data_IF_940358693872
#
_entry.id   IF_940358693872
#
_cell.length_a   1.000
_cell.length_b   1.000
_cell.length_c   1.000
_cell.angle_alpha   90.00
_cell.angle_beta   90.00
_cell.angle_gamma   90.00
#
_symmetry.space_group_name_H-M   'P 1'
#
loop_
_entity.id
_entity.type
_entity.pdbx_description
1 polymer ?
#
# COMPACT_ATOMS: atom_id res chain seq x y z
N UNK A 1 53.22 10.25 22.18
CA UNK A 1 52.28 10.06 23.12
C UNK A 1 51.01 10.89 22.81
N UNK A 2 50.51 11.26 21.53
CA UNK A 2 49.01 12.39 21.37
C UNK A 2 48.08 11.79 19.90
N UNK A 3 48.68 10.63 20.03
CA UNK A 3 47.60 9.59 19.18
C UNK A 3 46.28 9.04 19.63
N UNK A 4 46.32 8.25 20.81
CA UNK A 4 45.16 7.33 21.43
C UNK A 4 44.33 8.38 21.96
N UNK A 5 44.16 9.30 22.59
CA UNK A 5 43.15 10.43 22.94
C UNK A 5 42.24 10.55 21.64
N UNK A 6 42.66 10.80 20.84
CA UNK A 6 41.42 10.69 19.43
C UNK A 6 40.50 10.16 18.91
N UNK A 7 41.29 8.79 19.07
CA UNK A 7 40.52 7.28 18.49
C UNK A 7 39.93 7.24 19.48
N UNK A 8 39.89 7.50 20.83
CA UNK A 8 38.89 6.78 21.87
C UNK A 8 37.36 7.79 22.05
N UNK A 9 37.37 9.18 21.73
CA UNK A 9 36.17 9.86 21.17
C UNK A 9 35.30 9.18 20.69
N UNK A 10 35.77 8.98 19.57
CA UNK A 10 34.82 8.41 18.47
C UNK A 10 34.37 7.10 18.60
N UNK A 11 35.38 6.10 19.08
CA UNK A 11 35.02 5.23 19.32
C UNK A 11 33.84 4.71 20.85
N UNK A 12 33.95 5.80 21.64
CA UNK A 12 33.17 5.81 22.67
C UNK A 12 31.60 6.46 22.09
N UNK A 13 31.70 7.02 21.34
CA UNK A 13 30.44 7.69 20.47
C UNK A 13 29.64 6.78 19.83
N UNK A 14 30.59 5.89 19.35
CA UNK A 14 30.22 4.77 18.44
C UNK A 14 29.75 3.52 18.88
N UNK A 15 30.40 3.16 20.42
CA UNK A 15 30.01 2.55 21.28
C UNK A 15 28.49 2.70 22.05
N UNK A 16 28.29 4.33 22.41
CA UNK A 16 26.58 4.45 22.89
C UNK A 16 25.76 4.37 22.17
N UNK A 17 26.40 4.44 20.40
CA UNK A 17 24.98 4.09 19.61
C UNK A 17 25.01 2.38 18.81
N UNK A 18 25.92 1.45 19.69
CA UNK A 18 25.80 0.82 19.18
C UNK A 18 24.88 -0.61 21.05
N UNK A 19 25.07 0.49 22.32
CA UNK A 19 24.64 -0.12 23.33
C UNK A 19 22.85 -0.05 22.96
N UNK A 20 21.79 0.11 22.49
CA UNK A 20 20.68 -0.33 22.11
C UNK A 20 20.58 -1.81 22.62
N UNK A 21 19.87 -2.44 23.64
CA UNK A 21 19.34 -3.67 23.60
C UNK A 21 19.02 -3.79 22.11
N UNK A 22 19.14 -5.09 21.65
CA UNK A 22 18.93 -5.70 20.82
C UNK A 22 17.20 -6.22 21.53
N UNK A 23 16.08 -4.79 20.54
CA UNK A 23 14.79 -4.94 20.35
C UNK A 23 14.80 -6.84 19.41
N UNK A 24 14.61 -7.46 20.13
CA UNK A 24 13.89 -8.71 19.45
C UNK A 24 13.02 -8.04 18.20
N UNK A 25 12.77 -8.64 17.13
CA UNK A 25 12.09 -8.54 15.63
C UNK A 25 10.79 -8.96 16.33
N UNK A 26 9.66 -7.65 17.11
CA UNK A 26 8.72 -7.79 17.28
C UNK A 26 8.47 -7.58 15.50
N UNK A 27 7.31 -8.49 15.41
CA UNK A 27 6.72 -8.34 13.84
C UNK A 27 6.32 -7.23 13.65
N UNK A 28 6.69 -7.33 12.65
CA UNK A 28 7.21 -5.73 11.70
C UNK A 28 5.50 -5.47 10.66
N UNK A 29 4.90 -4.41 11.59
CA UNK A 29 3.92 -3.91 11.07
C UNK A 29 3.50 -2.76 10.37
N UNK A 30 5.38 -1.74 10.84
CA UNK A 30 5.37 -0.16 10.18
C UNK A 30 6.58 0.28 9.96
N UNK A 31 6.93 0.01 8.35
CA UNK A 31 7.69 0.57 7.71
C UNK A 31 8.05 2.73 8.34
N UNK A 32 7.49 2.90 9.04
CA UNK A 32 7.68 4.02 9.82
C UNK A 32 9.02 4.18 10.30
N UNK A 33 9.09 3.02 11.07
CA UNK A 33 10.57 3.07 12.35
C UNK A 33 11.54 2.44 11.32
N UNK A 34 11.53 1.96 10.06
CA UNK A 34 12.47 2.15 9.04
C UNK A 34 13.26 3.41 8.81
N UNK A 35 11.92 4.21 7.80
CA UNK A 35 11.96 5.39 7.41
C UNK A 35 12.71 6.47 8.73
N UNK A 36 12.21 6.24 9.94
CA UNK A 36 12.66 7.40 11.32
C UNK A 36 14.32 6.57 11.60
N UNK A 37 14.61 5.68 11.61
CA UNK A 37 15.95 4.50 11.83
C UNK A 37 16.77 5.74 10.41
N UNK A 38 16.50 5.26 9.13
CA UNK A 38 16.86 6.05 8.09
C UNK A 38 17.06 7.66 8.11
N UNK A 39 16.51 8.01 8.46
CA UNK A 39 16.30 9.48 8.59
C UNK A 39 17.40 9.56 9.67
N UNK A 40 17.57 8.76 10.93
CA UNK A 40 18.24 9.20 12.15
C UNK A 40 19.87 8.86 11.50
N UNK A 41 20.00 8.13 10.50
CA UNK A 41 21.32 7.72 10.62
C UNK A 41 21.96 8.38 9.35
N UNK A 42 20.90 8.91 8.44
CA UNK A 42 21.39 10.38 7.38
C UNK A 42 21.91 11.71 8.10
N UNK A 43 21.07 11.77 8.62
CA UNK A 43 21.42 13.00 10.11
C UNK A 43 22.83 12.58 10.72
N UNK A 44 22.83 11.39 11.21
CA UNK A 44 24.33 11.13 11.97
C UNK A 44 25.49 11.12 10.82
N UNK A 45 25.41 10.55 9.70
CA UNK A 45 26.46 10.63 8.71
C UNK A 45 26.55 11.82 7.79
N UNK A 46 25.52 12.69 7.95
CA UNK A 46 25.82 14.21 7.42
C UNK A 46 26.35 14.95 9.01
N UNK A 47 26.50 15.15 10.04
CA UNK A 47 27.13 15.39 10.91
C UNK A 47 28.74 14.70 11.29
N UNK A 48 28.61 13.73 10.59
CA UNK A 48 30.03 12.86 10.53
C UNK A 48 30.77 13.69 9.91
N UNK A 49 30.24 13.51 8.36
CA UNK A 49 31.01 14.82 7.57
C UNK A 49 31.06 15.91 7.90
N UNK A 50 30.28 16.38 8.08
CA UNK A 50 30.71 17.83 8.71
C UNK A 50 32.17 18.29 9.90
N UNK A 51 31.86 17.60 10.84
CA UNK A 51 33.21 17.20 11.61
C UNK A 51 34.31 17.27 10.95
N UNK A 52 34.45 16.31 9.98
CA UNK A 52 35.53 15.77 9.50
C UNK A 52 35.94 16.82 8.66
N UNK A 53 34.85 17.81 7.46
CA UNK A 53 35.42 18.84 7.04
C UNK A 53 36.14 19.94 7.89
N UNK A 54 35.36 20.15 8.74
CA UNK A 54 35.60 21.11 10.21
C UNK A 54 37.69 20.61 10.85
N UNK A 55 37.26 19.11 10.66
CA UNK A 55 39.02 18.78 10.92
C UNK A 55 40.12 19.12 9.58
N UNK A 56 39.38 18.76 8.67
CA UNK A 56 40.22 18.93 7.19
C UNK A 56 40.42 20.39 7.01
N UNK A 57 40.09 21.44 7.39
CA UNK A 57 40.23 22.74 7.14
C UNK A 57 40.60 23.47 8.59
N UNK A 58 40.78 23.01 9.34
CA UNK A 58 41.71 22.85 10.64
C UNK A 58 43.20 23.03 10.66
N UNK A 59 43.09 21.88 9.91
CA UNK A 59 44.48 21.11 9.58
C UNK A 59 45.55 22.39 9.39
N UNK A 60 44.92 23.23 8.25
CA UNK A 60 45.77 23.92 7.22
C UNK A 60 45.49 25.25 7.68
N UNK A 61 45.08 26.00 8.99
CA UNK A 61 44.98 27.17 9.27
C UNK A 61 45.58 27.37 10.93
N UNK A 62 46.85 28.04 11.01
CA UNK A 62 47.01 28.05 12.07
C UNK A 62 46.67 28.45 13.61
N UNK A 63 45.89 28.49 13.62
CA UNK A 63 45.10 29.04 14.78
C UNK A 63 44.54 28.43 16.04
N UNK A 64 44.89 28.09 17.17
CA UNK A 64 44.45 26.53 17.50
C UNK A 64 43.66 27.42 18.97
N UNK A 65 43.09 28.86 19.47
CA UNK A 65 42.13 28.96 20.49
C UNK A 65 40.94 28.95 20.08
N UNK A 66 40.08 29.72 19.52
CA UNK A 66 39.55 30.18 18.21
C UNK A 66 38.77 28.85 18.04
N UNK A 67 39.02 28.15 17.32
CA UNK A 67 38.71 26.51 17.20
C UNK A 67 38.03 25.34 17.72
N UNK A 68 38.97 25.81 18.92
CA UNK A 68 38.32 24.86 19.88
C UNK A 68 37.32 25.66 20.82
N UNK A 69 37.08 26.81 20.79
CA UNK A 69 35.97 26.90 21.21
C UNK A 69 34.90 27.08 20.48
N UNK A 70 34.66 27.33 19.36
CA UNK A 70 33.85 26.60 18.02
C UNK A 70 33.37 25.34 18.02
N UNK A 71 34.49 24.37 18.51
CA UNK A 71 34.26 22.81 18.75
C UNK A 71 33.49 22.52 19.90
N UNK A 72 33.56 23.34 20.58
CA UNK A 72 33.11 22.72 21.89
C UNK A 72 31.82 23.61 22.48
N UNK A 73 31.09 24.78 21.46
CA UNK A 73 30.47 24.81 21.14
C UNK A 73 29.39 24.20 20.50
N UNK A 74 29.44 23.49 19.28
CA UNK A 74 29.28 22.60 18.54
C UNK A 74 28.82 21.53 19.12
N UNK A 75 29.35 20.69 19.75
CA UNK A 75 29.73 19.87 21.18
C UNK A 75 28.57 20.16 22.03
N UNK A 76 28.51 21.06 22.48
CA UNK A 76 27.78 21.06 23.56
C UNK A 76 25.91 21.38 22.68
N UNK A 77 25.71 22.00 21.62
CA UNK A 77 24.63 22.23 20.78
C UNK A 77 24.28 20.66 20.37
N UNK A 78 25.46 20.05 19.89
CA UNK A 78 25.12 18.71 19.41
C UNK A 78 24.75 17.78 20.92
N UNK A 79 24.71 17.68 21.85
CA UNK A 79 24.56 17.14 23.36
C UNK A 79 23.46 17.61 23.32
N UNK A 80 22.72 18.81 23.63
CA UNK A 80 21.57 19.07 23.47
C UNK A 80 19.85 18.78 22.81
N UNK A 81 20.69 18.96 21.24
CA UNK A 81 20.10 17.84 20.40
C UNK A 81 19.79 16.48 20.37
N UNK A 82 21.34 16.43 20.90
CA UNK A 82 20.95 14.42 21.25
C UNK A 82 19.96 13.92 22.30
N UNK A 83 20.13 14.98 23.61
CA UNK A 83 18.91 14.87 24.85
C UNK A 83 17.37 15.12 24.10
N UNK A 84 17.32 16.34 23.59
CA UNK A 84 15.98 16.15 22.76
C UNK A 84 15.04 15.07 22.48
N UNK A 85 16.46 14.44 21.11
CA UNK A 85 15.85 13.47 20.55
C UNK A 85 15.62 12.05 21.98
N UNK A 86 16.42 11.84 22.08
CA UNK A 86 16.08 10.98 22.75
C UNK A 86 15.06 11.16 24.34
N UNK A 87 14.27 12.23 24.87
CA UNK A 87 13.63 12.47 25.46
C UNK A 87 12.12 12.55 24.43
N UNK A 88 12.11 12.99 23.58
CA UNK A 88 10.78 13.31 22.57
C UNK A 88 10.74 11.06 21.84
N UNK A 89 11.93 10.72 21.96
CA UNK A 89 11.97 9.38 21.49
C UNK A 89 11.36 8.19 23.07
N UNK A 90 11.81 8.94 23.96
CA UNK A 90 10.96 8.32 25.22
C UNK A 90 9.73 8.79 25.33
N UNK A 91 9.20 9.42 25.07
CA UNK A 91 7.98 9.90 25.35
C UNK A 91 7.10 9.05 24.26
N UNK A 92 7.35 8.87 23.05
CA UNK A 92 6.50 8.12 22.07
C UNK A 92 6.48 6.95 22.66
N UNK A 93 7.61 6.52 22.85
CA UNK A 93 7.77 4.78 23.87
C UNK A 93 6.91 4.73 24.61
N UNK A 94 6.93 5.86 25.49
CA UNK A 94 5.82 5.45 26.41
C UNK A 94 4.83 5.60 26.31
N UNK A 95 4.22 6.41 25.57
CA UNK A 95 2.91 7.10 24.88
C UNK A 95 2.55 5.76 23.96
N UNK A 96 3.29 4.34 23.28
CA UNK A 96 3.28 3.49 22.97
C UNK A 96 2.86 2.40 23.68
N UNK A 97 4.21 2.32 24.76
CA UNK A 97 3.63 1.29 25.82
C UNK A 97 2.63 1.86 26.88
N UNK A 98 1.70 2.80 26.92
CA UNK A 98 0.45 3.56 27.54
C UNK A 98 -1.17 3.03 26.42
N UNK A 99 -0.59 2.61 25.09
CA UNK A 99 -1.32 2.54 24.19
C UNK A 99 -2.18 3.92 23.72
N UNK A 100 -1.42 5.27 24.61
CA UNK A 100 -1.82 6.36 24.14
C UNK A 100 -1.16 7.15 23.16
N UNK A 101 0.04 6.01 22.86
CA UNK A 101 0.74 6.79 21.52
C UNK A 101 -0.08 6.55 20.57
N UNK A 102 -0.09 7.55 19.92
CA UNK A 102 -0.68 8.30 18.09
C UNK A 102 -0.53 6.90 17.43
N UNK A 103 -0.86 5.70 17.72
CA UNK A 103 -1.14 4.51 16.66
C UNK A 103 -1.49 5.60 15.67
N UNK A 104 -1.23 4.92 14.61
CA UNK A 104 -1.82 5.82 12.88
C UNK A 104 -3.63 5.57 13.66
N UNK A 105 -4.42 6.68 13.78
CA UNK A 105 -5.26 6.86 14.27
C UNK A 105 -6.66 5.76 12.71
N UNK A 106 -6.42 4.61 13.96
CA UNK A 106 -6.83 3.03 13.31
C UNK A 106 -8.78 3.96 13.48
N UNK A 107 -8.67 4.12 12.04
CA UNK A 107 -10.25 4.77 11.58
C UNK A 107 -11.21 3.61 12.57
N UNK A 108 -12.21 4.34 13.03
CA UNK A 108 -13.13 3.34 13.54
C UNK A 108 -13.54 2.38 12.98
N UNK A 109 -14.14 2.89 11.65
CA UNK A 109 -13.91 2.16 10.83
C UNK A 109 -13.61 0.91 10.94
N UNK A 110 -11.80 1.06 10.84
CA UNK A 110 -11.10 -0.71 10.29
C UNK A 110 -11.04 -1.24 11.66
N UNK A 111 -11.82 -0.70 12.92
CA UNK A 111 -11.34 -1.41 14.08
C UNK A 111 -12.80 -2.26 14.14
N UNK A 112 -13.67 -1.77 13.91
CA UNK A 112 -14.96 -2.48 13.62
C UNK A 112 -14.70 -3.09 12.48
N UNK A 113 -14.12 -3.12 11.21
CA UNK A 113 -14.17 -4.02 10.32
C UNK A 113 -13.00 -5.50 10.81
N UNK A 114 -12.54 -5.19 11.10
CA UNK A 114 -11.68 -5.91 11.99
C UNK A 114 -12.31 -7.38 12.82
N UNK A 115 -13.73 -6.23 12.74
CA UNK A 115 -14.61 -7.83 13.23
C UNK A 115 -15.09 -9.00 12.73
N UNK A 116 -15.04 -8.78 11.47
CA UNK A 116 -15.52 -9.34 10.78
C UNK A 116 -14.44 -9.81 9.19
N UNK A 117 -13.48 -9.56 9.50
CA UNK A 117 -12.36 -10.06 8.62
C UNK A 117 -11.21 -10.59 9.55
N UNK A 118 -10.95 -11.84 8.66
CA UNK A 118 -10.10 -13.00 9.56
C UNK A 118 -8.75 -12.58 8.08
N UNK A 119 -7.19 -12.97 8.55
CA UNK A 119 -6.58 -13.11 7.67
C UNK A 119 -5.82 -14.55 8.05
N UNK A 120 -5.60 -15.71 7.29
CA UNK A 120 -4.85 -16.71 7.68
C UNK A 120 -3.67 -16.86 6.43
N UNK A 121 -2.50 -16.50 7.09
CA UNK A 121 -1.22 -16.89 6.10
C UNK A 121 -0.40 -18.42 5.63
N UNK A 122 -1.30 -19.10 5.95
CA UNK A 122 -0.86 -20.28 5.72
C UNK A 122 -2.26 -21.24 4.69
N UNK A 123 -1.65 -22.07 4.58
CA UNK A 123 -3.04 -23.04 3.10
C UNK A 123 -4.12 -23.62 4.15
N UNK A 124 -5.41 -23.25 3.44
CA UNK A 124 -6.72 -23.25 4.24
C UNK A 124 -7.55 -24.14 3.43
N UNK A 125 -7.56 -25.44 3.96
CA UNK A 125 -8.72 -26.64 2.84
C UNK A 125 -8.10 -27.01 1.76
N UNK A 126 -6.54 -26.99 1.70
CA UNK A 126 -6.29 -27.49 0.37
C UNK A 126 -5.45 -26.17 -0.54
N UNK A 127 -6.21 -25.05 -0.46
CA UNK A 127 -6.33 -23.87 -0.99
C UNK A 127 -4.68 -23.51 -0.32
N UNK A 128 -4.40 -22.83 -1.66
CA UNK A 128 -2.55 -21.99 -0.70
C UNK A 128 -2.68 -20.54 -0.44
N UNK A 129 -2.71 -19.84 0.46
CA UNK A 129 -2.37 -18.95 1.50
C UNK A 129 -1.36 -17.80 0.69
N UNK A 130 -1.84 -16.54 1.07
CA UNK A 130 -2.77 -15.94 2.06
C UNK A 130 -4.11 -16.38 1.73
N UNK A 131 -5.34 -16.48 2.83
CA UNK A 131 -6.23 -16.08 2.52
C UNK A 131 -7.11 -14.50 3.80
N UNK A 132 -7.86 -13.90 2.59
CA UNK A 132 -9.09 -13.08 3.25
C UNK A 132 -10.34 -13.39 3.83
N UNK A 133 -10.79 -13.75 4.88
CA UNK A 133 -12.27 -14.17 5.06
C UNK A 133 -13.05 -13.39 5.69
N UNK A 134 -14.30 -13.10 4.75
CA UNK A 134 -15.20 -12.18 5.37
C UNK A 134 -16.25 -13.31 6.19
N UNK A 135 -16.55 -12.86 7.18
CA UNK A 135 -17.38 -13.95 7.97
C UNK A 135 -18.82 -13.00 8.67
N UNK A 136 -19.29 -13.40 8.82
CA UNK A 136 -20.69 -13.19 9.83
C UNK A 136 -20.93 -11.47 9.65
N UNK A 137 -21.00 -10.98 7.85
CA UNK A 137 -21.28 -10.02 7.17
C UNK A 137 -21.58 -10.36 5.93
N UNK A 138 -22.14 -9.24 5.31
CA UNK A 138 -22.72 -9.17 4.12
C UNK A 138 -21.70 -8.31 2.97
N UNK A 139 -21.03 -8.44 1.99
CA UNK A 139 -19.95 -7.66 1.40
C UNK A 139 -21.04 -7.25 0.22
N UNK A 140 -21.22 -5.71 0.23
CA UNK A 140 -21.70 -5.02 -0.38
C UNK A 140 -20.70 -4.00 -1.58
N UNK A 141 -20.96 -3.91 -2.67
CA UNK A 141 -20.00 -3.59 -3.39
C UNK A 141 -20.95 -2.42 -4.38
N UNK A 142 -20.65 -1.12 -4.29
CA UNK A 142 -21.47 -0.08 -4.36
C UNK A 142 -20.88 1.33 -5.80
N UNK A 143 -21.64 1.80 -6.27
CA UNK A 143 -21.15 2.64 -7.29
C UNK A 143 -21.41 3.89 -6.44
N UNK A 144 -21.85 4.74 -5.18
CA UNK A 144 -21.82 5.40 -4.11
C UNK A 144 -23.40 6.29 -5.39
N UNK A 145 -24.09 5.97 -5.78
CA UNK A 145 -25.13 6.74 -6.70
C UNK A 145 -26.48 6.15 -5.56
N UNK A 146 -26.43 5.25 -4.72
CA UNK A 146 -27.96 5.21 -3.99
C UNK A 146 -28.95 4.29 -4.08
N UNK A 147 -28.65 4.00 -5.56
CA UNK A 147 -29.64 2.80 -6.36
C UNK A 147 -28.90 1.70 -7.49
N UNK A 148 -29.12 0.72 -7.47
CA UNK A 148 -28.56 -0.32 -8.34
C UNK A 148 -29.75 -0.07 -9.71
N UNK A 149 -30.25 0.31 -10.10
CA UNK A 149 -31.36 0.52 -11.15
C UNK A 149 -30.78 1.76 -11.86
N UNK A 150 -29.84 2.00 -12.52
CA UNK A 150 -29.19 3.14 -12.73
C UNK A 150 -29.90 4.04 -14.24
N UNK A 151 -30.91 4.87 -13.97
CA UNK A 151 -31.51 5.77 -14.87
C UNK A 151 -30.92 6.70 -16.03
N UNK A 152 -29.58 6.38 -15.69
CA UNK A 152 -28.33 7.16 -16.87
C UNK A 152 -27.40 6.52 -17.37
N UNK A 153 -26.28 6.96 -17.98
CA UNK A 153 -25.09 6.12 -17.74
C UNK A 153 -24.50 5.58 -16.67
N UNK A 154 -23.57 4.12 -17.15
CA UNK A 154 -23.19 3.62 -16.27
C UNK A 154 -21.94 4.12 -15.80
N UNK A 155 -21.91 4.27 -14.44
CA UNK A 155 -20.27 4.90 -13.37
C UNK A 155 -19.44 4.66 -13.70
N UNK A 156 -18.92 2.88 -14.26
CA UNK A 156 -17.45 2.57 -14.10
C UNK A 156 -17.46 1.65 -12.99
N UNK A 157 -18.50 1.97 -11.84
CA UNK A 157 -17.96 1.41 -10.88
C UNK A 157 -19.22 0.17 -9.65
N UNK A 158 -18.94 -0.06 -8.84
CA UNK A 158 -19.67 -0.97 -8.36
C UNK A 158 -19.42 -2.54 -8.66
N UNK A 159 -18.25 -3.03 -9.64
CA UNK A 159 -17.86 -3.85 -10.22
C UNK A 159 -17.41 -5.01 -9.13
N UNK A 160 -17.46 -6.16 -9.39
CA UNK A 160 -16.21 -7.22 -8.41
C UNK A 160 -16.07 -7.65 -9.61
N UNK A 161 -14.32 -7.22 -9.56
CA UNK A 161 -13.20 -7.98 -10.77
C UNK A 161 -12.34 -9.20 -9.55
N UNK A 162 -12.64 -10.39 -10.39
CA UNK A 162 -11.59 -11.26 -9.82
C UNK A 162 -10.89 -11.49 -11.32
N UNK A 163 -9.06 -11.22 -10.97
CA UNK A 163 -8.43 -11.19 -12.15
C UNK A 163 -7.59 -10.03 -11.92
N UNK A 164 -6.40 -10.04 -12.96
CA UNK A 164 -6.02 -8.46 -12.74
C UNK A 164 -6.46 -7.47 -13.84
N UNK A 165 -7.50 -7.86 -14.56
CA UNK A 165 -8.21 -7.05 -15.39
C UNK A 165 -7.31 -6.62 -16.66
N UNK A 166 -6.82 -7.18 -17.24
CA UNK A 166 -6.01 -7.01 -18.69
C UNK A 166 -6.79 -6.75 -19.61
N UNK A 167 -5.84 -6.03 -20.32
CA UNK A 167 -6.17 -4.67 -21.72
C UNK A 167 -6.67 -6.08 -23.25
N UNK A 168 -7.84 -5.52 -23.41
CA UNK A 168 -8.42 -6.10 -24.65
C UNK A 168 -7.49 -5.88 -25.63
N UNK A 169 -7.38 -7.34 -26.61
CA UNK A 169 -6.24 -7.00 -27.85
C UNK A 169 -6.82 -6.80 -28.93
N UNK A 170 -6.96 -6.03 -29.91
CA UNK A 170 -6.13 -4.21 -29.75
C UNK A 170 -6.93 -3.71 -28.34
N UNK A 171 -6.10 -3.02 -27.83
CA UNK A 171 -6.16 -1.98 -26.78
C UNK A 171 -7.68 -0.94 -27.41
N UNK A 172 -9.02 -1.23 -27.02
CA UNK A 172 -9.98 0.03 -27.21
C UNK A 172 -9.22 1.70 -26.90
N UNK A 173 -10.06 2.48 -27.45
CA UNK A 173 -9.97 3.81 -27.19
C UNK A 173 -10.44 3.92 -25.54
N UNK A 174 -9.82 4.94 -25.05
CA UNK A 174 -10.28 4.83 -23.81
C UNK A 174 -11.12 5.69 -23.59
N UNK A 175 -11.51 6.62 -24.34
CA UNK A 175 -12.79 7.22 -25.06
C UNK A 175 -14.11 6.67 -25.37
N UNK A 176 -13.68 5.15 -25.81
CA UNK A 176 -14.91 4.26 -26.04
C UNK A 176 -15.95 3.84 -24.72
N UNK A 177 -15.46 4.00 -23.72
CA UNK A 177 -16.21 3.65 -22.50
C UNK A 177 -16.55 1.98 -22.10
N UNK A 178 -14.87 1.29 -23.13
CA UNK A 178 -15.21 0.16 -22.78
C UNK A 178 -15.64 -1.19 -21.61
N UNK A 179 -15.26 -0.40 -20.61
CA UNK A 179 -15.74 -0.73 -19.28
C UNK A 179 -16.19 0.23 -18.41
N UNK A 180 -17.36 1.18 -18.78
CA UNK A 180 -17.79 2.11 -18.23
C UNK A 180 -18.83 1.24 -17.43
N UNK A 181 -19.32 0.20 -17.65
CA UNK A 181 -19.77 -0.83 -16.91
C UNK A 181 -20.35 -1.04 -15.20
N UNK A 182 -21.73 -0.78 -14.33
CA UNK A 182 -21.55 -0.73 -13.41
C UNK A 182 -22.10 -2.15 -12.72
N UNK A 183 -22.02 -2.09 -11.57
CA UNK A 183 -22.48 -3.59 -11.08
C UNK A 183 -22.20 -4.74 -11.58
N UNK A 184 -21.41 -5.01 -12.28
CA UNK A 184 -20.94 -6.23 -13.14
C UNK A 184 -19.98 -7.58 -11.80
N UNK A 185 -20.61 -8.72 -12.37
CA UNK A 185 -19.50 -9.53 -11.90
C UNK A 185 -18.64 -9.63 -13.65
N UNK A 186 -17.38 -9.53 -13.07
CA UNK A 186 -15.96 -9.85 -14.12
C UNK A 186 -15.10 -10.77 -13.62
N UNK A 187 -14.96 -12.17 -14.20
CA UNK A 187 -13.96 -12.89 -13.95
C UNK A 187 -13.38 -12.98 -14.98
N UNK A 188 -11.67 -13.33 -15.21
CA UNK A 188 -10.75 -13.65 -16.24
C UNK A 188 -10.26 -12.81 -16.72
N UNK A 189 -10.15 -12.87 -18.49
CA UNK A 189 -9.00 -11.46 -18.64
C UNK A 189 -9.68 -11.04 -19.90
N UNK A 190 -8.90 -9.98 -20.03
CA UNK A 190 -9.20 -8.71 -21.47
C UNK A 190 -10.64 -8.65 -21.95
N UNK A 191 -12.11 -8.49 -20.74
CA UNK A 191 -12.97 -8.48 -21.14
C UNK A 191 -13.69 -7.02 -21.27
N UNK A 192 -14.74 -6.66 -22.11
CA UNK A 192 -15.34 -5.30 -22.17
C UNK A 192 -16.54 -5.56 -21.55
N UNK A 193 -16.94 -4.37 -21.10
CA UNK A 193 -18.31 -4.66 -20.00
C UNK A 193 -18.86 -3.41 -20.40
N UNK A 194 -19.86 -3.04 -20.76
CA UNK A 194 -20.07 -1.42 -21.42
C UNK A 194 -21.46 -0.88 -20.36
N UNK A 195 -21.96 -2.53 -19.68
CA UNK A 195 -23.76 -1.59 -19.15
C UNK A 195 -24.00 -2.26 -17.96
N UNK A 196 -24.87 -2.34 -17.30
CA UNK A 196 -24.93 -2.95 -16.12
C UNK A 196 -25.53 -3.55 -15.54
N UNK A 197 -25.06 -4.63 -14.01
CA UNK A 197 -25.91 -5.86 -13.43
C UNK A 197 -25.90 -7.17 -14.16
N UNK A 198 -24.70 -6.92 -15.37
CA UNK A 198 -24.59 -8.44 -16.06
C UNK A 198 -22.99 -9.13 -15.58
N UNK A 199 -23.22 -10.01 -15.82
CA UNK A 199 -21.46 -11.29 -15.43
C UNK A 199 -21.12 -11.60 -16.84
N UNK A 200 -19.68 -11.48 -16.73
CA UNK A 200 -18.98 -12.00 -17.95
C UNK A 200 -17.65 -12.52 -17.18
N UNK A 201 -17.39 -13.98 -17.42
CA UNK A 201 -16.23 -15.06 -17.22
C UNK A 201 -15.85 -15.52 -18.49
N UNK A 202 -13.95 -15.61 -18.62
CA UNK A 202 -13.68 -16.43 -19.45
C UNK A 202 -12.16 -15.60 -20.34
N UNK A 203 -12.23 -15.37 -21.25
CA UNK A 203 -11.51 -14.37 -22.42
C UNK A 203 -11.85 -13.85 -23.19
N UNK A 204 -11.82 -12.42 -23.12
CA UNK A 204 -12.25 -11.40 -24.34
C UNK A 204 -13.45 -11.48 -24.79
N UNK A 205 -14.19 -11.76 -23.75
CA UNK A 205 -16.04 -12.08 -24.02
C UNK A 205 -16.72 -10.11 -23.90
N UNK A 206 -17.37 -10.21 -24.30
CA UNK A 206 -18.27 -8.63 -24.53
C UNK A 206 -19.59 -8.55 -23.52
N UNK A 207 -19.64 -8.18 -22.84
CA UNK A 207 -21.60 -7.52 -22.14
C UNK A 207 -21.53 -6.31 -22.39
N UNK A 208 -22.61 -5.91 -23.56
CA UNK A 208 -23.09 -4.74 -23.35
C UNK A 208 -24.59 -4.24 -23.48
N UNK A 209 -25.57 -5.90 -22.98
CA UNK A 209 -26.78 -5.81 -22.71
C UNK A 209 -27.15 -5.43 -21.20
N UNK A 210 -27.78 -5.15 -20.87
CA UNK A 210 -28.36 -4.93 -19.56
C UNK A 210 -28.69 -5.74 -19.04
N UNK A 211 -28.01 -6.56 -17.61
CA UNK A 211 -28.19 -7.71 -17.38
C UNK A 211 -27.81 -8.90 -18.17
N UNK A 212 -27.22 -8.97 -18.64
CA UNK A 212 -26.39 -9.65 -19.89
C UNK A 212 -25.47 -10.54 -19.47
N UNK A 213 -25.46 -11.58 -19.16
CA UNK A 213 -24.35 -12.59 -18.76
C UNK A 213 -23.88 -13.22 -20.07
N UNK A 214 -22.25 -13.85 -19.65
CA UNK A 214 -21.32 -14.46 -20.14
C UNK A 214 -20.84 -15.98 -19.69
N UNK A 215 -21.07 -16.98 -19.57
CA UNK A 215 -20.51 -18.35 -18.30
C UNK A 215 -19.29 -18.81 -18.83
N UNK A 216 -18.81 -18.55 -19.76
CA UNK A 216 -17.80 -18.62 -20.14
C UNK A 216 -17.05 -18.49 -21.39
N UNK A 217 -15.92 -19.47 -21.61
CA UNK A 217 -16.29 -19.26 -23.19
C UNK A 217 -14.74 -18.39 -23.66
N UNK A 218 -14.31 -17.89 -24.65
CA UNK A 218 -13.87 -16.47 -25.47
C UNK A 218 -14.59 -16.14 -26.93
N UNK A 219 -14.15 -14.90 -26.65
CA UNK A 219 -14.19 -13.64 -27.77
C UNK A 219 -16.46 -13.41 -28.33
N UNK A 220 -16.74 -14.13 -27.42
CA UNK A 220 -18.73 -14.01 -26.97
C UNK A 220 -18.90 -12.68 -27.24
N UNK A 221 -20.14 -12.23 -27.60
CA UNK A 221 -20.74 -10.61 -27.55
C UNK A 221 -22.15 -11.10 -27.19
N UNK A 222 -22.88 -10.87 -25.77
CA UNK A 222 -24.20 -10.42 -25.10
C UNK A 222 -24.46 -8.80 -25.19
N UNK A 223 -24.73 -8.61 -26.52
CA UNK A 223 -25.29 -7.12 -26.37
C UNK A 223 -27.26 -7.12 -26.34
N UNK A 224 -27.71 -8.41 -26.35
CA UNK A 224 -29.49 -7.99 -26.25
C UNK A 224 -29.43 -8.00 -24.70
N UNK A 225 -30.23 -6.81 -24.00
CA UNK A 225 -30.90 -6.90 -22.79
C UNK A 225 -31.09 -8.65 -22.42
N UNK A 226 -30.86 -8.83 -21.13
CA UNK A 226 -30.54 -9.76 -20.21
C UNK A 226 -30.52 -11.34 -21.27
N UNK A 227 -29.76 -11.02 -22.19
CA UNK A 227 -29.25 -11.90 -22.79
C UNK A 227 -28.64 -13.28 -22.01
N UNK A 228 -27.83 -14.06 -22.60
CA UNK A 228 -27.15 -14.65 -22.10
C UNK A 228 -26.33 -15.84 -23.01
N UNK A 229 -24.95 -16.49 -22.53
CA UNK A 229 -24.25 -17.06 -23.55
C UNK A 229 -23.83 -18.17 -22.06
N UNK A 230 -23.72 -19.09 -22.43
CA UNK A 230 -23.21 -19.88 -21.41
C UNK A 230 -22.06 -20.24 -21.97
N UNK A 231 -21.37 -20.52 -23.08
CA UNK A 231 -19.69 -20.99 -23.13
C UNK A 231 -19.93 -20.56 -24.92
N UNK A 232 -18.87 -21.54 -25.07
CA UNK A 232 -18.35 -21.49 -26.53
C UNK A 232 -16.63 -20.41 -27.04
N UNK A 233 -17.38 -20.30 -28.02
CA UNK A 233 -16.45 -19.32 -28.91
C UNK A 233 -17.14 -18.24 -29.99
N UNK A 234 -16.73 -16.94 -29.81
CA UNK A 234 -17.59 -16.25 -30.86
C UNK A 234 -18.66 -15.86 -30.94
N UNK A 235 -19.54 -16.91 -30.04
CA UNK A 235 -20.96 -16.75 -29.94
C UNK A 235 -21.79 -15.33 -29.64
N UNK A 236 -22.85 -14.72 -30.66
CA UNK A 236 -23.20 -13.70 -30.36
C UNK A 236 -24.49 -13.51 -30.06
N UNK A 237 -25.38 -12.62 -29.03
CA UNK A 237 -26.62 -12.64 -28.58
C UNK A 237 -27.13 -11.17 -28.90
N UNK A 238 -28.31 -10.59 -29.44
CA UNK A 238 -28.57 -9.07 -29.58
C UNK A 238 -29.75 -8.97 -29.66
N UNK A 239 -30.64 -10.37 -29.05
CA UNK A 239 -32.07 -10.34 -28.70
C UNK A 239 -32.34 -9.67 -27.38
N UNK A 240 -33.03 -9.65 -26.78
CA UNK A 240 -33.88 -9.00 -25.52
C UNK A 240 -33.97 -10.52 -25.33
N UNK A 241 -33.48 -11.00 -24.07
CA UNK A 241 -33.82 -12.56 -23.75
C UNK A 241 -33.12 -13.37 -24.41
N UNK A 242 -32.63 -13.03 -25.51
CA UNK A 242 -31.78 -14.24 -26.00
C UNK A 242 -31.06 -15.32 -25.83
N UNK A 243 -30.73 -16.31 -25.09
CA UNK A 243 -30.17 -17.15 -25.30
C UNK A 243 -29.10 -18.22 -26.02
N UNK A 244 -28.22 -18.43 -25.85
CA UNK A 244 -27.48 -19.14 -26.19
C UNK A 244 -26.11 -20.42 -25.75
N UNK A 245 -26.41 -21.90 -25.92
CA UNK A 245 -25.96 -22.86 -25.22
C UNK A 245 -24.41 -22.76 -25.11
#
# INVERSE_FOLDING_TARGET
MRGYAKTAIVSILMMGLLAVPNLSPATDGDGRHRLLNAELRSKIEHVGNKIEEHREHHQNQGGIPGSIQALQTEVANLKTALADAKNQLNLRLDALAAGTGSTPSTSPALVELAKYVTVVQGDLKGVTGPHVIFHDANLHIQDGLGTTAEAGAPTGRGNLIVGYNEMPVPVPDPSSGYRAGSHNLVVGTSHTFTSTGGAVFGNSNLISGQHATILGGEHNTASGPMSSILGGAGSTTNLLLQTYP
#
